data_IF_212223283921
#
_entry.id   IF_212223283921
#
_cell.length_a   1.000
_cell.length_b   1.000
_cell.length_c   1.000
_cell.angle_alpha   90.00
_cell.angle_beta   90.00
_cell.angle_gamma   90.00
#
_symmetry.space_group_name_H-M   'P 1'
#
loop_
_entity.id
_entity.type
_entity.pdbx_description
1 polymer ?
#
# COMPACT_ATOMS: atom_id res chain seq x y z
N UNK A 1 13.28 -16.53 8.35
CA UNK A 1 13.99 -14.84 8.36
C UNK A 1 14.12 -14.20 10.03
N UNK A 2 15.44 -13.84 10.01
CA UNK A 2 15.63 -13.53 11.57
C UNK A 2 15.03 -11.64 11.52
N UNK A 3 14.58 -11.00 10.90
CA UNK A 3 13.99 -10.11 10.80
C UNK A 3 12.04 -10.10 11.56
N UNK A 4 12.41 -9.58 12.03
CA UNK A 4 10.24 -9.20 12.75
C UNK A 4 9.63 -8.10 11.83
N UNK A 5 10.27 -7.03 11.07
CA UNK A 5 9.13 -6.52 10.17
C UNK A 5 10.38 -6.14 8.67
N UNK A 6 9.70 -5.58 7.91
CA UNK A 6 9.84 -5.24 6.72
C UNK A 6 9.05 -4.10 6.39
N UNK A 7 9.51 -3.01 5.87
CA UNK A 7 9.26 -2.00 5.53
C UNK A 7 9.36 -1.93 4.03
N UNK A 8 8.27 -1.57 2.91
CA UNK A 8 7.70 -1.30 1.94
C UNK A 8 7.53 0.40 2.16
N UNK A 9 8.39 1.42 1.21
CA UNK A 9 8.63 2.20 1.27
C UNK A 9 8.76 3.05 -0.47
N UNK A 10 8.41 4.48 -0.54
CA UNK A 10 8.20 4.93 -2.01
C UNK A 10 7.23 5.75 -2.17
N UNK A 11 7.32 7.02 -2.60
CA UNK A 11 6.16 7.75 -3.19
C UNK A 11 4.95 7.03 -3.70
N UNK A 12 3.66 7.63 -3.88
CA UNK A 12 2.39 7.40 -4.63
C UNK A 12 2.93 7.19 -6.07
N UNK A 13 2.22 5.78 -6.62
CA UNK A 13 2.68 5.56 -7.91
C UNK A 13 3.73 4.36 -8.05
N UNK A 14 4.44 4.07 -7.06
CA UNK A 14 5.66 3.38 -7.27
C UNK A 14 5.29 1.99 -6.94
N UNK A 15 3.87 1.29 -6.84
CA UNK A 15 3.48 -0.30 -6.52
C UNK A 15 3.21 -0.52 -5.14
N UNK A 16 3.60 -0.19 -4.11
CA UNK A 16 4.44 -0.32 -2.47
C UNK A 16 2.94 -1.17 -2.62
N UNK A 17 1.54 -0.82 -2.19
CA UNK A 17 0.72 -1.92 -1.92
C UNK A 17 0.29 -3.56 -2.62
N UNK A 18 0.45 -3.21 -4.05
CA UNK A 18 1.00 -4.37 -4.82
C UNK A 18 1.97 -4.91 -4.38
N UNK A 19 3.45 -4.87 -4.88
CA UNK A 19 4.19 -5.29 -4.11
C UNK A 19 4.11 -6.10 -2.85
N UNK A 20 4.03 -5.48 -1.98
CA UNK A 20 3.96 -5.87 -0.81
C UNK A 20 2.91 -7.17 -0.10
N UNK A 21 2.06 -6.86 -0.66
CA UNK A 21 0.94 -7.99 -0.62
C UNK A 21 1.53 -9.06 -1.35
N UNK A 22 1.90 -9.11 -3.04
CA UNK A 22 2.29 -10.13 -3.79
C UNK A 22 3.79 -10.91 -3.09
N UNK A 23 4.48 -9.83 -2.07
CA UNK A 23 5.94 -10.59 -1.48
C UNK A 23 5.08 -11.63 -0.24
N UNK A 24 4.48 -10.82 0.65
CA UNK A 24 3.97 -11.35 1.35
C UNK A 24 2.98 -12.97 0.69
N UNK A 25 2.50 -12.90 0.13
CA UNK A 25 2.23 -14.30 -0.25
C UNK A 25 2.89 -15.26 -0.82
N UNK A 26 3.68 -14.67 -1.12
CA UNK A 26 5.04 -15.87 -1.51
C UNK A 26 5.89 -15.75 -0.25
N UNK A 27 6.16 -15.06 0.75
CA UNK A 27 6.86 -15.50 1.85
C UNK A 27 6.06 -16.87 2.49
N UNK A 28 4.10 -16.63 2.58
CA UNK A 28 3.29 -17.48 3.49
C UNK A 28 3.54 -18.94 2.27
N UNK A 29 3.59 -18.89 0.55
CA UNK A 29 3.78 -19.78 0.05
C UNK A 29 5.09 -20.48 0.47
N UNK A 30 6.11 -20.18 0.91
CA UNK A 30 7.59 -20.65 0.91
C UNK A 30 7.77 -20.94 2.18
N UNK A 31 5.97 -21.26 3.19
CA UNK A 31 6.08 -21.29 4.48
C UNK A 31 6.72 -20.39 5.59
N UNK A 32 6.78 -19.43 5.16
CA UNK A 32 7.02 -18.32 6.21
C UNK A 32 6.08 -17.84 6.97
N UNK A 33 5.71 -17.42 8.41
CA UNK A 33 4.62 -17.09 8.96
C UNK A 33 5.14 -15.19 9.04
N UNK A 34 4.35 -14.79 8.05
CA UNK A 34 4.04 -13.57 7.72
C UNK A 34 2.46 -12.88 8.19
N UNK A 35 2.58 -11.74 8.35
CA UNK A 35 1.42 -10.33 7.88
C UNK A 35 1.73 -9.00 7.27
N UNK A 36 1.17 -9.16 6.49
CA UNK A 36 0.76 -7.62 5.72
C UNK A 36 -0.05 -6.81 6.21
N UNK A 37 0.47 -5.72 6.52
CA UNK A 37 -0.16 -4.70 7.51
C UNK A 37 -0.22 -2.91 6.51
N UNK A 38 -1.49 -2.76 5.46
CA UNK A 38 -1.25 -1.70 4.83
C UNK A 38 -1.87 -0.77 5.31
N UNK A 39 -1.71 0.80 4.82
CA UNK A 39 -1.46 2.03 5.04
C UNK A 39 -3.19 2.46 5.47
N UNK A 40 -3.86 1.95 5.19
CA UNK A 40 -5.09 2.19 6.00
C UNK A 40 -5.01 1.46 7.55
N UNK A 41 -5.33 0.25 7.79
CA UNK A 41 -4.57 -0.03 8.86
C UNK A 41 -4.52 0.33 9.39
N UNK A 42 -2.60 0.56 9.75
CA UNK A 42 -1.74 1.37 11.00
C UNK A 42 -2.14 2.80 11.15
N UNK A 43 -2.74 3.24 10.04
CA UNK A 43 -3.27 4.87 10.31
C UNK A 43 -4.58 4.38 11.19
N UNK A 44 -5.37 3.66 10.63
CA UNK A 44 -6.42 3.35 11.77
C UNK A 44 -6.45 2.57 13.42
N UNK A 45 -5.50 2.23 13.32
CA UNK A 45 -4.87 1.50 14.27
C UNK A 45 -3.90 2.24 15.67
N UNK A 46 -2.79 1.50 15.17
CA UNK A 46 -1.84 2.43 15.75
C UNK A 46 -1.26 3.33 15.66
N UNK A 47 -1.82 4.16 14.43
CA UNK A 47 -0.97 5.66 14.35
C UNK A 47 -2.67 6.82 14.22
N UNK A 48 -3.44 6.60 14.63
CA UNK A 48 -5.14 6.71 14.79
C UNK A 48 -5.19 8.03 15.65
N UNK A 49 -4.12 8.40 16.51
CA UNK A 49 -3.49 8.71 17.87
C UNK A 49 -3.01 10.41 16.97
N UNK A 50 -1.82 9.77 16.28
CA UNK A 50 -1.00 10.50 15.13
C UNK A 50 -1.93 11.24 14.38
N UNK A 51 -2.83 11.15 13.87
CA UNK A 51 -3.83 11.52 12.87
C UNK A 51 -4.77 12.10 13.46
N UNK A 52 -5.16 12.29 14.51
CA UNK A 52 -5.99 13.17 15.76
C UNK A 52 -5.24 14.57 15.90
N UNK A 53 -4.05 14.14 16.00
CA UNK A 53 -3.15 15.61 16.46
C UNK A 53 -2.40 16.32 15.08
N UNK A 54 -2.51 15.60 14.00
CA UNK A 54 -2.21 15.95 12.63
C UNK A 54 -2.57 17.63 12.49
N UNK A 55 -4.39 17.12 12.55
CA UNK A 55 -4.32 18.67 12.32
C UNK A 55 -4.64 19.61 13.14
N UNK A 56 -3.91 19.14 14.12
CA UNK A 56 -3.99 20.51 15.43
C UNK A 56 -2.56 19.94 16.11
N UNK A 57 -1.53 20.05 15.91
CA UNK A 57 -0.24 19.86 15.91
C UNK A 57 0.17 21.32 17.17
N UNK A 58 0.85 20.44 18.28
CA UNK A 58 1.16 20.92 19.40
C UNK A 58 2.88 20.49 19.78
N UNK A 59 3.21 20.47 20.95
CA UNK A 59 4.24 20.71 21.61
C UNK A 59 4.90 19.63 21.75
N UNK A 60 3.87 18.40 22.11
CA UNK A 60 4.03 16.98 22.72
C UNK A 60 3.99 15.93 20.87
N UNK A 61 3.74 16.64 19.50
CA UNK A 61 3.57 15.51 18.01
C UNK A 61 4.24 14.66 18.43
N UNK A 62 5.76 15.27 18.09
CA UNK A 62 6.99 14.02 17.75
C UNK A 62 6.51 13.02 19.42
N UNK A 63 6.45 13.22 20.12
CA UNK A 63 5.93 12.33 21.35
C UNK A 63 5.16 11.39 21.17
N UNK A 64 4.26 12.00 21.02
CA UNK A 64 2.74 11.33 20.46
C UNK A 64 3.61 9.98 18.99
N UNK A 65 3.91 10.52 18.13
CA UNK A 65 4.14 9.73 16.72
C UNK A 65 5.06 8.55 17.50
N UNK A 66 6.29 8.82 18.92
CA UNK A 66 7.26 8.12 18.71
C UNK A 66 6.39 7.40 19.83
N UNK A 67 5.66 7.49 20.52
CA UNK A 67 4.37 6.29 21.70
C UNK A 67 3.79 5.47 20.63
N UNK A 68 3.31 5.78 19.28
CA UNK A 68 2.23 4.83 18.63
C UNK A 68 3.53 4.31 17.81
N UNK A 69 4.60 4.57 17.08
CA UNK A 69 5.86 3.31 16.62
C UNK A 69 6.04 2.22 18.10
N UNK A 70 6.31 2.69 19.84
CA UNK A 70 6.54 1.84 20.47
C UNK A 70 5.47 0.77 20.59
N UNK A 71 4.31 1.08 20.90
CA UNK A 71 2.65 0.52 20.85
C UNK A 71 3.11 -0.79 19.34
N UNK A 72 3.35 -0.33 18.16
CA UNK A 72 3.71 -1.25 17.03
C UNK A 72 4.53 -2.03 17.39
N UNK A 73 5.95 -1.66 17.89
CA UNK A 73 7.07 -2.26 18.07
C UNK A 73 6.37 -3.70 19.25
N UNK A 74 5.85 -3.13 20.02
CA UNK A 74 5.17 -4.01 21.02
C UNK A 74 4.77 -4.97 20.29
N UNK A 75 3.53 -4.69 19.74
CA UNK A 75 2.68 -5.64 19.12
C UNK A 75 3.15 -7.02 18.48
N UNK A 76 4.22 -6.55 17.96
CA UNK A 76 5.44 -6.65 16.71
C UNK A 76 6.29 -7.88 17.74
N UNK A 77 6.70 -7.52 18.55
CA UNK A 77 7.76 -8.30 19.70
C UNK A 77 6.43 -9.79 20.44
N UNK A 78 5.22 -9.49 20.76
CA UNK A 78 4.63 -10.32 21.10
C UNK A 78 3.59 -11.32 20.21
N UNK A 79 3.91 -11.04 18.82
CA UNK A 79 3.63 -11.91 17.68
C UNK A 79 4.58 -12.54 16.91
N UNK A 80 4.18 -13.43 16.96
CA UNK A 80 5.13 -15.03 15.56
C UNK A 80 5.18 -14.51 14.21
N UNK A 81 4.49 -13.78 14.09
CA UNK A 81 4.41 -13.35 12.38
C UNK A 81 5.62 -12.28 12.36
N UNK A 82 6.14 -12.27 11.33
CA UNK A 82 6.90 -11.16 10.57
C UNK A 82 6.23 -10.19 9.69
N UNK A 83 5.72 -8.88 10.55
CA UNK A 83 5.54 -7.76 9.52
C UNK A 83 5.82 -7.23 8.75
N UNK A 84 4.95 -7.34 7.36
CA UNK A 84 5.24 -6.71 6.29
C UNK A 84 4.13 -4.92 6.20
N UNK A 85 4.97 -4.35 6.27
CA UNK A 85 4.34 -2.68 6.54
C UNK A 85 4.49 -1.99 5.28
N UNK A 86 3.75 -1.17 5.09
CA UNK A 86 3.88 -0.27 3.69
C UNK A 86 3.60 0.92 4.10
N UNK A 87 4.38 2.23 3.25
CA UNK A 87 4.11 3.89 4.14
C UNK A 87 4.00 3.62 5.39
N UNK A 88 5.21 3.63 6.09
CA UNK A 88 5.31 4.10 7.50
C UNK A 88 6.67 4.42 7.98
N UNK A 89 7.75 4.30 7.78
CA UNK A 89 9.08 3.90 8.34
C UNK A 89 9.83 5.64 7.71
N UNK A 90 9.61 5.76 6.36
CA UNK A 90 9.94 7.15 5.79
C UNK A 90 7.92 8.00 5.64
N UNK A 91 7.30 7.07 5.38
CA UNK A 91 5.88 7.86 5.34
C UNK A 91 6.01 9.07 6.73
N UNK A 92 6.05 8.81 7.66
CA UNK A 92 5.85 9.25 9.15
C UNK A 92 6.99 10.88 9.39
N UNK A 93 7.82 10.20 8.44
CA UNK A 93 8.90 11.54 8.41
C UNK A 93 8.22 12.63 7.32
N UNK A 94 7.57 12.31 6.18
CA UNK A 94 7.41 13.31 5.49
C UNK A 94 6.45 13.94 5.80
N UNK A 95 5.54 13.37 6.76
CA UNK A 95 4.29 14.49 7.23
C UNK A 95 4.74 15.30 8.61
N UNK A 96 6.45 15.45 9.22
CA UNK A 96 6.81 16.46 9.59
C UNK A 96 7.37 17.69 8.61
N UNK A 97 8.04 16.70 7.66
CA UNK A 97 8.47 18.06 6.52
C UNK A 97 7.20 18.79 6.41
N UNK A 98 5.99 18.33 5.87
CA UNK A 98 4.73 18.70 5.59
C UNK A 98 4.09 19.81 6.39
N UNK A 99 4.18 19.38 7.69
CA UNK A 99 4.32 20.38 9.34
C UNK A 99 5.21 21.37 8.96
N UNK A 100 6.32 21.66 8.50
CA UNK A 100 7.77 22.46 7.90
C UNK A 100 8.50 22.41 9.43
N UNK A 101 8.15 21.15 10.12
CA UNK A 101 9.59 20.87 10.84
C UNK A 101 10.99 21.22 10.94
N UNK A 102 11.74 21.69 11.78
CA UNK A 102 13.02 21.97 11.21
C UNK A 102 13.83 20.39 10.95
N UNK A 103 14.90 20.57 9.98
CA UNK A 103 16.11 19.31 9.95
C UNK A 103 16.42 18.88 11.21
N UNK A 104 17.15 19.60 12.32
CA UNK A 104 16.83 19.17 13.83
C UNK A 104 15.92 18.14 14.07
N UNK A 105 14.59 18.69 13.98
CA UNK A 105 13.92 18.02 14.78
C UNK A 105 13.52 17.02 13.78
N UNK A 106 13.55 16.72 13.04
CA UNK A 106 13.15 15.55 11.93
C UNK A 106 14.51 14.27 12.31
N UNK A 107 15.55 15.51 12.22
CA UNK A 107 16.67 13.60 12.20
C UNK A 107 16.70 13.30 13.62
N UNK A 108 16.64 14.29 14.74
CA UNK A 108 16.37 13.85 16.23
C UNK A 108 15.11 12.86 16.43
N UNK A 109 13.86 12.93 15.81
CA UNK A 109 13.40 12.14 15.90
C UNK A 109 13.48 10.79 15.26
N UNK A 110 14.12 10.62 13.90
CA UNK A 110 14.11 9.60 12.95
C UNK A 110 15.63 8.76 13.65
N UNK A 111 16.49 9.64 14.27
CA UNK A 111 17.05 8.90 15.32
C UNK A 111 16.85 8.10 16.14
N UNK A 112 15.71 8.80 16.71
CA UNK A 112 14.87 8.10 17.98
C UNK A 112 14.02 6.55 17.48
N UNK A 113 13.52 6.80 16.28
CA UNK A 113 13.09 6.25 15.54
C UNK A 113 13.56 4.54 15.00
N UNK A 114 15.05 4.71 14.84
CA UNK A 114 15.83 3.67 14.50
C UNK A 114 16.36 2.96 15.55
N UNK A 115 16.42 3.98 16.97
CA UNK A 115 17.02 3.03 17.97
C UNK A 115 16.08 2.30 18.67
N UNK A 116 14.63 2.74 18.82
CA UNK A 116 13.62 1.54 19.13
C UNK A 116 13.39 0.83 18.12
N UNK A 117 13.14 0.94 16.60
CA UNK A 117 13.53 -0.31 15.87
C UNK A 117 14.16 -1.09 15.96
N UNK A 118 15.26 -1.17 16.47
CA UNK A 118 16.62 -1.87 16.03
C UNK A 118 16.36 -3.23 16.95
N UNK A 119 15.35 -3.62 18.06
CA UNK A 119 15.24 -4.97 18.30
C UNK A 119 14.71 -5.55 17.74
N UNK A 120 13.76 -5.04 16.87
CA UNK A 120 12.84 -5.68 15.47
C UNK A 120 13.74 -6.36 14.23
N UNK A 121 15.06 -5.86 14.39
CA UNK A 121 16.14 -6.28 12.72
C UNK A 121 15.28 -5.97 11.94
N UNK A 122 14.89 -4.49 11.39
CA UNK A 122 14.23 -4.00 10.62
C UNK A 122 14.89 -4.59 9.19
N UNK A 123 13.40 -5.03 7.81
CA UNK A 123 14.66 -4.82 6.89
C UNK A 123 13.97 -3.51 6.15
N UNK A 124 14.26 -3.24 5.19
CA UNK A 124 13.52 -1.44 4.80
C UNK A 124 13.77 -1.88 2.67
N UNK A 125 12.50 -2.07 1.89
CA UNK A 125 12.34 -2.20 0.54
C UNK A 125 11.97 -0.65 0.09
N UNK A 126 13.10 0.49 -0.50
CA UNK A 126 12.63 1.55 -1.25
C UNK A 126 12.60 1.53 -2.43
N UNK A 127 11.23 1.99 -3.42
CA UNK A 127 10.72 1.90 -4.40
C UNK A 127 11.09 3.34 -4.82
N UNK A 128 12.17 3.77 -6.10
CA UNK A 128 12.65 4.89 -6.04
C UNK A 128 12.77 5.10 -7.21
N UNK A 129 13.04 6.27 -8.20
CA UNK A 129 12.99 6.53 -9.41
C UNK A 129 12.51 7.87 -9.78
N UNK A 130 11.65 8.17 -11.25
CA UNK A 130 11.97 9.65 -11.85
C UNK A 130 10.73 9.81 -11.14
N UNK A 131 10.60 10.90 -10.29
CA UNK A 131 8.98 11.03 -9.57
C UNK A 131 8.25 11.50 -10.93
N UNK A 132 8.67 12.34 -12.05
CA UNK A 132 8.14 12.94 -12.73
C UNK A 132 6.44 11.95 -13.36
N UNK A 133 7.91 10.80 -14.37
CA UNK A 133 7.24 9.84 -14.37
C UNK A 133 6.10 8.60 -13.93
N UNK A 134 6.69 8.44 -12.51
CA UNK A 134 5.99 7.55 -11.69
C UNK A 134 4.98 8.33 -11.12
N UNK A 135 4.66 9.60 -10.97
CA UNK A 135 3.25 10.41 -10.46
C UNK A 135 2.18 10.69 -11.69
N UNK A 136 3.03 10.64 -12.93
CA UNK A 136 2.21 10.82 -14.10
C UNK A 136 1.65 9.46 -14.17
N UNK A 137 2.04 8.16 -14.35
CA UNK A 137 1.72 6.71 -14.45
C UNK A 137 0.48 6.64 -13.26
N UNK A 138 0.85 7.18 -12.85
CA UNK A 138 -0.07 6.99 -11.21
C UNK A 138 -1.39 8.35 -11.39
N UNK A 139 -1.08 9.01 -12.08
CA UNK A 139 -2.69 9.95 -12.29
C UNK A 139 -3.08 9.44 -13.76
N UNK A 140 -2.23 8.51 -14.28
CA UNK A 140 -3.17 8.02 -15.32
C UNK A 140 -3.90 6.60 -15.22
N UNK A 141 -3.45 6.33 -14.27
CA UNK A 141 -3.80 4.83 -13.62
C UNK A 141 -4.82 4.92 -13.02
N UNK A 142 -5.19 6.14 -11.71
CA UNK A 142 -5.88 6.84 -10.72
C UNK A 142 -6.81 7.12 -10.99
N UNK A 143 -6.79 8.13 -12.58
CA UNK A 143 -7.93 8.96 -13.03
C UNK A 143 -7.70 10.66 -12.62
N UNK A 144 -8.66 11.31 -13.00
CA UNK A 144 -8.75 12.46 -13.10
C UNK A 144 -9.26 13.24 -11.61
N UNK A 145 -10.11 12.18 -11.08
CA UNK A 145 -10.76 12.78 -9.42
C UNK A 145 -9.47 12.10 -8.33
N UNK A 146 -8.79 10.98 -8.78
CA UNK A 146 -7.61 11.10 -6.90
C UNK A 146 -6.65 11.80 -7.49
N UNK A 147 -6.51 12.56 -8.80
CA UNK A 147 -5.20 13.29 -9.00
C UNK A 147 -5.58 14.56 -8.69
N UNK A 148 -6.71 14.88 -8.55
CA UNK A 148 -6.85 16.16 -8.03
C UNK A 148 -7.17 16.53 -6.75
N UNK A 149 -7.72 15.58 -6.05
CA UNK A 149 -7.87 14.81 -5.09
C UNK A 149 -6.15 15.46 -4.13
N UNK A 150 -5.66 14.49 -4.66
CA UNK A 150 -3.81 14.68 -3.67
C UNK A 150 -3.83 16.50 -4.34
N UNK A 151 -3.65 16.69 -5.30
CA UNK A 151 -3.54 17.85 -5.63
C UNK A 151 -3.74 18.82 -4.59
N UNK A 152 -5.18 18.80 -4.46
CA UNK A 152 -5.58 19.39 -3.27
C UNK A 152 -5.41 19.95 -2.27
N UNK A 153 -4.95 18.55 -1.50
CA UNK A 153 -4.42 18.16 -0.53
C UNK A 153 -3.14 18.80 -0.27
N UNK A 154 -2.23 18.18 -0.47
CA UNK A 154 -0.53 18.75 -0.64
C UNK A 154 -0.56 20.29 -0.91
N UNK A 155 -1.57 20.80 -1.67
CA UNK A 155 -1.65 22.71 -1.94
C UNK A 155 -1.70 22.99 -0.33
N UNK A 156 -2.93 22.26 0.51
CA UNK A 156 -3.43 23.10 1.44
C UNK A 156 -2.70 22.79 2.65
N UNK A 157 -1.30 21.85 2.23
CA UNK A 157 0.01 21.57 3.54
C UNK A 157 0.42 22.65 3.20
N UNK A 158 1.41 23.02 4.57
CA UNK A 158 2.23 24.09 4.68
C UNK A 158 3.58 24.52 4.03
N UNK A 159 3.97 23.20 4.24
CA UNK A 159 5.29 23.02 3.55
C UNK A 159 4.99 23.24 1.86
N UNK A 160 4.07 23.52 1.03
CA UNK A 160 3.73 23.51 -0.09
C UNK A 160 3.29 25.52 -0.33
N UNK A 161 2.37 25.66 0.70
CA UNK A 161 1.62 26.68 0.62
C UNK A 161 3.01 28.16 1.25
N UNK A 162 3.47 27.20 1.58
CA UNK A 162 5.07 28.76 2.16
C UNK A 162 5.83 28.65 0.73
N UNK A 163 6.14 27.76 -0.25
CA UNK A 163 6.82 27.53 -1.15
C UNK A 163 5.90 28.10 -2.54
N UNK A 164 4.79 28.51 -2.74
CA UNK A 164 3.68 28.94 -3.66
C UNK A 164 3.58 27.50 -4.71
N UNK A 165 3.70 26.30 -4.25
CA UNK A 165 3.28 25.62 -5.39
C UNK A 165 2.10 24.69 -5.83
N UNK A 166 1.75 24.87 -6.77
CA UNK A 166 0.45 24.33 -7.54
C UNK A 166 0.54 23.72 -8.55
N UNK A 167 -0.73 23.00 -8.13
CA UNK A 167 -0.89 22.20 -10.12
C UNK A 167 0.18 20.91 -9.92
N UNK A 168 -0.25 20.25 -10.73
CA UNK A 168 0.56 18.75 -11.09
C UNK A 168 2.03 18.90 -11.20
N UNK A 169 2.61 20.18 -11.22
CA UNK A 169 3.85 20.93 -11.54
C UNK A 169 4.41 20.31 -9.67
N UNK A 170 3.70 21.65 -8.82
CA UNK A 170 3.93 21.39 -7.38
C UNK A 170 3.77 19.90 -6.49
N UNK A 171 2.84 18.92 -7.28
CA UNK A 171 2.72 17.71 -6.18
C UNK A 171 4.30 16.95 -7.01
N UNK A 172 4.32 16.86 -8.10
CA UNK A 172 5.52 16.20 -8.84
C UNK A 172 6.93 16.84 -7.69
N UNK A 173 7.09 18.23 -7.12
CA UNK A 173 8.47 19.08 -6.79
C UNK A 173 7.66 18.58 -5.15
N UNK A 174 6.71 18.41 -4.88
CA UNK A 174 6.35 17.89 -2.79
C UNK A 174 7.05 16.36 -2.99
N UNK A 175 6.84 15.37 -4.00
CA UNK A 175 7.52 13.74 -3.96
C UNK A 175 8.74 14.36 -4.48
N UNK A 176 9.50 14.94 -5.31
CA UNK A 176 10.55 15.06 -5.18
C UNK A 176 11.29 15.42 -4.45
N UNK A 177 10.91 16.22 -3.28
CA UNK A 177 11.06 16.73 -2.01
C UNK A 177 11.22 15.58 -0.96
N UNK A 178 10.20 14.81 -0.73
CA UNK A 178 9.64 13.60 -0.04
C UNK A 178 11.17 12.84 -0.65
N UNK A 179 11.49 12.42 -1.36
CA UNK A 179 12.21 11.47 -2.01
C UNK A 179 13.79 11.75 -1.57
N UNK A 180 13.85 13.06 -1.44
CA UNK A 180 15.63 13.44 -1.20
C UNK A 180 15.26 13.85 0.31
N UNK A 181 14.45 13.84 1.12
CA UNK A 181 14.32 13.50 2.34
C UNK A 181 15.04 12.53 2.32
N UNK A 182 14.19 11.08 1.93
CA UNK A 182 14.73 10.05 2.74
C UNK A 182 15.85 9.56 2.01
N UNK A 183 16.68 9.93 0.83
CA UNK A 183 18.00 9.96 0.86
C UNK A 183 18.73 10.55 1.76
N UNK A 184 18.56 11.46 2.47
CA UNK A 184 19.42 12.69 3.67
C UNK A 184 19.13 11.95 5.13
N UNK A 185 17.88 11.09 4.94
CA UNK A 185 18.03 10.34 6.15
C UNK A 185 18.77 8.84 6.58
N UNK A 186 18.68 8.43 4.93
CA UNK A 186 19.27 7.50 4.68
C UNK A 186 20.94 6.70 5.43
N UNK A 187 21.98 8.16 5.63
CA UNK A 187 22.95 7.91 6.34
C UNK A 187 22.89 7.51 8.18
N UNK A 188 21.87 7.88 8.55
CA UNK A 188 21.12 7.66 9.98
C UNK A 188 20.33 5.95 9.88
N UNK A 189 20.38 5.40 9.21
CA UNK A 189 20.11 4.50 9.02
C UNK A 189 20.98 2.87 9.73
N UNK A 190 20.99 2.09 10.09
CA UNK A 190 21.91 0.90 10.31
C UNK A 190 21.32 -0.87 10.42
N UNK A 191 20.15 -0.55 9.66
CA UNK A 191 19.25 -1.49 8.81
C UNK A 191 19.72 -1.53 7.53
N UNK A 192 19.61 -2.76 6.78
CA UNK A 192 19.67 -3.28 5.63
C UNK A 192 18.58 -2.55 4.81
N UNK A 193 18.93 -1.96 3.84
CA UNK A 193 17.96 -1.24 2.70
C UNK A 193 18.14 -1.63 1.60
N UNK A 194 17.63 -2.23 0.74
CA UNK A 194 17.29 -2.67 -0.61
C UNK A 194 16.69 -1.44 -1.10
N UNK A 195 17.12 -0.73 -2.14
CA UNK A 195 16.82 0.43 -3.10
C UNK A 195 16.19 0.16 -4.87
N UNK A 196 15.47 -0.01 -5.22
CA UNK A 196 14.70 -0.30 -6.38
C UNK A 196 14.39 0.58 -7.62
N UNK A 197 15.00 0.52 -8.19
CA UNK A 197 14.43 2.16 -9.54
C UNK A 197 13.36 1.84 -10.22
N UNK A 198 12.05 1.91 -10.12
CA UNK A 198 10.79 1.57 -10.56
C UNK A 198 10.53 2.38 -11.27
N UNK A 199 11.01 3.50 -12.23
CA UNK A 199 11.34 3.88 -13.18
C UNK A 199 10.49 3.17 -14.64
N UNK A 200 11.04 2.15 -14.71
CA UNK A 200 10.54 1.38 -15.87
C UNK A 200 9.47 0.27 -16.06
N UNK A 201 8.82 0.46 -14.67
CA UNK A 201 7.45 -0.58 -14.12
C UNK A 201 7.96 -2.13 -14.23
N UNK A 202 9.15 -2.50 -14.42
CA UNK A 202 9.55 -3.51 -14.70
C UNK A 202 9.33 -4.87 -13.33
N UNK A 203 8.10 -4.77 -13.64
CA UNK A 203 7.13 -5.84 -12.38
C UNK A 203 8.22 -7.19 -11.61
N UNK A 204 8.15 -7.86 -12.77
CA UNK A 204 8.80 -9.27 -12.67
C UNK A 204 10.49 -9.56 -12.58
N UNK A 205 10.97 -8.56 -12.82
CA UNK A 205 12.29 -8.09 -12.19
C UNK A 205 12.35 -7.65 -10.82
N UNK A 206 11.78 -6.68 -10.24
CA UNK A 206 11.61 -6.28 -9.17
C UNK A 206 11.13 -7.27 -8.01
N UNK A 207 9.68 -8.12 -8.53
CA UNK A 207 9.56 -9.15 -7.56
C UNK A 207 10.72 -9.74 -7.31
N UNK A 208 11.18 -10.83 -8.13
CA UNK A 208 12.46 -11.68 -8.13
C UNK A 208 13.77 -10.60 -7.13
N UNK A 209 14.00 -9.45 -7.59
CA UNK A 209 15.00 -8.85 -7.25
C UNK A 209 14.65 -8.73 -5.20
N UNK A 210 13.45 -8.74 -4.82
CA UNK A 210 12.94 -8.38 -3.94
C UNK A 210 12.91 -10.13 -2.88
N UNK A 211 12.71 -11.29 -3.81
CA UNK A 211 12.34 -12.48 -3.51
C UNK A 211 13.99 -13.22 -3.07
N UNK A 212 14.85 -12.81 -3.75
CA UNK A 212 16.04 -12.93 -3.91
C UNK A 212 16.76 -12.26 -2.36
N UNK A 213 16.43 -11.22 -2.50
CA UNK A 213 17.75 -10.44 -1.11
C UNK A 213 17.02 -10.71 0.45
N UNK A 214 16.00 -11.37 -0.02
CA UNK A 214 14.80 -11.53 1.43
C UNK A 214 15.71 -13.05 2.35
N UNK A 215 15.70 -14.07 1.24
CA UNK A 215 16.65 -15.07 1.43
C UNK A 215 16.02 -15.97 0.20
N UNK A 216 16.18 -15.91 -1.35
CA UNK A 216 16.09 -16.39 -2.60
C UNK A 216 14.85 -17.41 -2.46
N UNK A 217 14.11 -16.62 -2.43
CA UNK A 217 12.34 -17.41 -2.16
C UNK A 217 12.36 -17.92 -3.52
N UNK A 218 11.71 -19.04 -3.57
CA UNK A 218 11.05 -19.34 -4.78
C UNK A 218 9.16 -18.71 -5.07
N UNK A 219 9.64 -18.66 -6.39
CA UNK A 219 8.03 -18.05 -7.01
C UNK A 219 7.12 -18.86 -6.85
N UNK A 220 5.96 -19.16 -6.24
CA UNK A 220 5.07 -20.15 -6.35
C UNK A 220 3.90 -19.59 -6.76
N UNK A 221 3.38 -20.58 -7.69
CA UNK A 221 2.04 -20.26 -8.61
C UNK A 221 0.69 -20.69 -8.48
N UNK A 222 0.91 -21.04 -7.18
CA UNK A 222 -0.02 -22.18 -6.49
C UNK A 222 -1.96 -22.02 -6.82
N UNK A 223 -1.84 -21.14 -7.12
CA UNK A 223 -3.35 -20.25 -7.39
C UNK A 223 -4.02 -20.36 -9.04
N UNK A 224 -2.61 -20.22 -9.84
CA UNK A 224 -3.02 -20.56 -11.03
C UNK A 224 -3.05 -22.05 -11.66
N UNK A 225 -4.35 -22.65 -11.41
CA UNK A 225 -4.66 -24.02 -11.80
C UNK A 225 -4.50 -23.42 -13.76
N UNK A 226 -3.97 -24.09 -14.20
CA UNK A 226 -3.92 -24.26 -15.65
C UNK A 226 -5.17 -24.27 -16.46
N UNK A 227 -6.25 -25.27 -15.70
CA UNK A 227 -7.50 -25.67 -16.01
C UNK A 227 -8.40 -24.42 -15.46
N UNK A 228 -8.50 -23.35 -15.01
CA UNK A 228 -9.42 -22.84 -14.16
C UNK A 228 -10.10 -22.00 -15.78
N UNK A 229 -11.66 -22.12 -15.53
CA UNK A 229 -12.05 -21.29 -16.75
C UNK A 229 -12.75 -20.17 -16.22
N UNK A 230 -11.29 -18.81 -16.00
CA UNK A 230 -11.64 -17.55 -15.60
C UNK A 230 -13.02 -17.04 -16.30
N UNK A 231 -13.13 -17.27 -17.48
CA UNK A 231 -14.35 -16.79 -18.11
C UNK A 231 -15.82 -16.61 -17.17
N UNK A 232 -15.98 -17.40 -16.50
CA UNK A 232 -17.19 -17.91 -15.27
C UNK A 232 -17.14 -16.26 -14.96
N UNK A 233 -16.39 -15.85 -14.54
CA UNK A 233 -16.40 -14.63 -13.41
C UNK A 233 -16.55 -13.20 -14.21
N UNK A 234 -16.42 -13.27 -15.53
CA UNK A 234 -16.41 -12.09 -16.58
C UNK A 234 -18.15 -11.96 -16.09
N UNK A 235 -18.76 -10.51 -16.58
CA UNK A 235 -19.57 -10.28 -16.53
C UNK A 235 -20.24 -8.88 -15.28
N UNK A 236 -20.83 -8.15 -15.72
CA UNK A 236 -21.56 -7.11 -14.70
C UNK A 236 -22.24 -7.44 -13.07
N UNK A 237 -21.99 -7.02 -12.22
CA UNK A 237 -22.57 -7.29 -10.59
C UNK A 237 -23.43 -5.89 -10.23
N UNK A 238 -24.62 -6.38 -10.09
CA UNK A 238 -25.52 -5.13 -9.36
C UNK A 238 -24.95 -5.34 -7.68
N UNK A 239 -24.33 -4.22 -7.31
CA UNK A 239 -24.32 -4.24 -5.32
C UNK A 239 -25.39 -3.66 -5.34
N UNK A 240 -25.77 -4.31 -3.76
CA UNK A 240 -27.18 -3.83 -2.93
C UNK A 240 -27.87 -2.57 -2.83
N UNK A 241 -28.60 -2.01 -2.16
CA UNK A 241 -28.90 -0.78 -1.79
C UNK A 241 -28.13 -0.50 -0.87
N UNK A 242 -27.31 -1.08 0.15
CA UNK A 242 -26.89 -0.20 1.35
C UNK A 242 -25.39 -0.69 1.01
N UNK A 243 -25.14 -0.68 -0.10
CA UNK A 243 -23.51 -1.00 -0.49
C UNK A 243 -23.29 0.61 -0.42
N UNK A 244 -22.18 1.17 0.25
CA UNK A 244 -21.22 2.38 0.29
C UNK A 244 -21.57 3.36 -1.24
N UNK A 245 -21.28 2.61 -2.45
CA UNK A 245 -21.29 3.32 -4.04
C UNK A 245 -22.54 2.88 -4.20
N UNK A 246 -23.22 4.56 -3.92
CA UNK A 246 -24.86 3.84 -4.73
C UNK A 246 -25.00 3.83 -6.16
N UNK A 247 -26.12 3.15 -6.47
CA UNK A 247 -26.62 2.71 -7.95
C UNK A 247 -25.77 2.24 -8.83
N UNK A 248 -24.23 1.59 -8.19
CA UNK A 248 -23.15 1.14 -9.04
C UNK A 248 -23.65 -0.02 -9.33
N UNK A 249 -23.08 -0.45 -10.59
CA UNK A 249 -22.50 -1.94 -10.98
C UNK A 249 -21.14 -2.07 -11.21
N UNK A 250 -20.50 -3.67 -10.57
CA UNK A 250 -19.14 -3.43 -11.01
C UNK A 250 -19.00 -4.20 -12.34
N UNK A 251 -17.68 -4.18 -12.76
CA UNK A 251 -18.22 -5.02 -13.79
C UNK A 251 -16.54 -5.78 -13.56
N UNK A 252 -16.51 -7.08 -14.23
CA UNK A 252 -15.34 -8.21 -14.11
C UNK A 252 -15.04 -8.06 -15.72
N UNK A 253 -14.10 -8.09 -16.19
CA UNK A 253 -13.59 -8.37 -17.57
C UNK A 253 -11.87 -9.14 -17.71
N UNK A 254 -12.02 -9.24 -18.89
CA UNK A 254 -10.23 -9.85 -19.02
C UNK A 254 -9.77 -8.69 -19.46
N UNK A 255 -8.56 -9.15 -18.93
CA UNK A 255 -7.30 -8.09 -19.85
C UNK A 255 -6.51 -8.59 -19.71
N UNK A 256 -4.95 -8.96 -20.29
CA UNK A 256 -4.01 -9.08 -20.32
C UNK A 256 -3.68 -10.55 -19.82
N UNK A 257 -4.95 -11.60 -20.05
CA UNK A 257 -4.97 -12.58 -19.11
C UNK A 257 -4.99 -12.64 -18.00
N UNK A 258 -5.99 -11.94 -16.86
CA UNK A 258 -5.97 -11.08 -15.42
C UNK A 258 -7.72 -10.90 -15.41
N UNK A 259 -8.06 -10.93 -14.81
CA UNK A 259 -9.53 -10.66 -14.22
C UNK A 259 -9.36 -9.40 -13.87
N UNK A 260 -10.11 -8.35 -14.41
CA UNK A 260 -10.46 -7.26 -14.00
C UNK A 260 -11.33 -6.47 -13.05
N UNK A 261 -11.42 -5.86 -12.03
CA UNK A 261 -12.46 -5.33 -11.35
C UNK A 261 -12.65 -3.68 -11.95
N UNK A 262 -13.80 -3.59 -12.46
CA UNK A 262 -14.37 -1.80 -12.72
C UNK A 262 -15.16 -1.90 -11.59
N UNK A 263 -15.39 -0.75 -11.68
CA UNK A 263 -16.91 -0.11 -10.97
C UNK A 263 -16.37 1.78 -11.11
N UNK A 264 -17.53 2.39 -10.05
CA UNK A 264 -17.59 3.82 -10.89
C UNK A 264 -16.42 4.38 -10.42
N UNK A 265 -15.70 4.20 -9.56
CA UNK A 265 -14.44 5.05 -8.71
C UNK A 265 -13.20 4.07 -8.68
N UNK A 266 -13.25 2.22 -9.12
CA UNK A 266 -11.70 1.87 -9.69
C UNK A 266 -11.65 1.50 -11.21
N UNK A 267 -11.30 1.77 -12.12
CA UNK A 267 -10.77 1.32 -13.00
C UNK A 267 -10.26 -0.35 -13.55
N UNK A 268 -9.32 -0.06 -12.79
CA UNK A 268 -8.09 -1.26 -13.00
C UNK A 268 -8.12 -1.95 -12.18
N UNK A 269 -8.72 -2.92 -11.24
CA UNK A 269 -8.17 -3.61 -9.71
C UNK A 269 -8.35 -5.03 -10.33
N UNK A 270 -6.90 -5.27 -10.60
CA UNK A 270 -6.74 -7.08 -11.21
C UNK A 270 -7.36 -8.03 -9.53
N UNK A 271 -7.59 -8.98 -10.25
CA UNK A 271 -7.72 -10.19 -9.42
C UNK A 271 -7.18 -11.26 -9.82
N UNK A 272 -6.48 -11.60 -8.75
CA UNK A 272 -5.28 -12.70 -8.57
C UNK A 272 -6.60 -13.74 -7.45
N UNK A 273 -5.85 -15.37 -8.15
CA UNK A 273 -6.49 -16.20 -8.12
C UNK A 273 -5.83 -16.38 -6.54
N UNK A 274 -6.91 -17.42 -5.44
CA UNK A 274 -6.58 -17.74 -3.91
C UNK A 274 -7.12 -19.13 -4.25
N UNK A 275 -8.44 -19.48 -4.67
CA UNK A 275 -9.06 -20.76 -4.87
C UNK A 275 -9.63 -20.47 -6.25
N UNK A 276 -10.86 -21.48 -6.28
CA UNK A 276 -11.80 -21.59 -7.40
C UNK A 276 -12.86 -19.99 -6.91
N UNK A 277 -13.15 -20.01 -6.03
CA UNK A 277 -14.26 -18.65 -5.48
C UNK A 277 -13.52 -17.99 -5.30
N UNK A 278 -12.44 -17.70 -4.37
CA UNK A 278 -11.67 -16.34 -3.97
C UNK A 278 -10.60 -15.67 -4.80
N UNK A 279 -11.04 -14.75 -4.95
CA UNK A 279 -9.71 -13.41 -5.45
C UNK A 279 -9.35 -12.46 -4.38
N UNK A 280 -8.41 -12.67 -4.35
CA UNK A 280 -7.54 -10.71 -4.24
C UNK A 280 -7.64 -9.96 -5.27
N UNK A 281 -7.68 -8.59 -4.12
CA UNK A 281 -7.65 -7.74 -5.29
C UNK A 281 -6.30 -7.14 -4.75
N UNK A 282 -5.74 -7.12 -6.19
CA UNK A 282 -4.21 -6.59 -6.09
C UNK A 282 -3.98 -5.33 -5.65
N UNK A 283 -3.51 -5.28 -4.17
CA UNK A 283 -2.99 -3.81 -3.97
C UNK A 283 -3.85 -3.13 -3.05
N UNK A 284 -4.54 -3.90 -2.63
CA UNK A 284 -5.48 -3.61 -1.41
C UNK A 284 -5.89 -4.61 -0.37
N UNK A 285 -6.40 -4.51 0.99
CA UNK A 285 -6.35 -5.22 1.22
C UNK A 285 -8.07 -6.15 1.52
N UNK A 286 -8.05 -6.74 0.15
CA UNK A 286 -9.98 -6.59 0.00
C UNK A 286 -9.42 -8.04 -0.87
N UNK A 287 -10.36 -8.81 -0.51
CA UNK A 287 -11.02 -10.22 -1.46
C UNK A 287 -12.35 -10.03 -2.07
N UNK A 288 -12.65 -10.53 -3.14
CA UNK A 288 -13.92 -11.09 -3.79
C UNK A 288 -14.23 -12.64 -3.46
N UNK A 289 -15.15 -12.69 -3.00
CA UNK A 289 -15.52 -14.65 -2.84
C UNK A 289 -17.10 -15.10 -3.72
N UNK A 290 -16.63 -15.33 -4.41
CA UNK A 290 -17.72 -15.46 -5.82
C UNK A 290 -19.02 -16.69 -5.26
N UNK A 291 -19.35 -16.63 -5.54
CA UNK A 291 -20.71 -17.44 -5.15
C UNK A 291 -21.01 -18.50 -6.47
N UNK A 292 -20.66 -19.99 -6.63
CA UNK A 292 -21.01 -21.03 -7.34
C UNK A 292 -21.78 -21.47 -7.22
N UNK A 293 -23.10 -21.90 -8.35
CA UNK A 293 -24.10 -22.72 -7.93
C UNK A 293 -24.45 -23.37 -9.42
N UNK A 294 -24.35 -24.46 -9.64
CA UNK A 294 -24.46 -25.23 -10.92
C UNK A 294 -23.65 -24.91 -11.89
N UNK A 295 -22.31 -24.87 -11.59
CA UNK A 295 -20.75 -24.52 -12.58
C UNK A 295 -20.74 -22.78 -12.92
N UNK A 296 -22.32 -22.32 -12.29
CA UNK A 296 -22.03 -20.99 -12.99
C UNK A 296 -22.18 -19.84 -11.62
N UNK A 297 -21.42 -18.35 -11.92
CA UNK A 297 -21.28 -17.98 -11.14
C UNK A 297 -22.72 -16.86 -11.07
N UNK A 298 -23.33 -17.08 -9.46
CA UNK A 298 -23.94 -15.82 -8.76
C UNK A 298 -24.31 -14.50 -8.41
N UNK A 299 -22.59 -14.32 -8.07
CA UNK A 299 -22.41 -13.00 -7.71
C UNK A 299 -21.06 -12.66 -6.60
N UNK A 300 -20.89 -12.29 -6.14
CA UNK A 300 -19.74 -12.30 -4.89
C UNK A 300 -19.88 -11.19 -3.95
N UNK A 301 -19.48 -12.15 -2.90
CA UNK A 301 -19.16 -11.31 -1.70
C UNK A 301 -17.61 -10.37 -1.69
N UNK A 302 -18.16 -9.08 -1.51
CA UNK A 302 -17.34 -7.77 -0.85
C UNK A 302 -17.52 -7.40 0.25
N UNK A 303 -16.51 -7.52 1.04
CA UNK A 303 -15.95 -6.45 2.46
C UNK A 303 -15.70 -5.41 1.92
N UNK A 304 -16.26 -4.17 2.32
CA UNK A 304 -15.77 -3.01 1.87
C UNK A 304 -14.81 -2.27 3.19
N UNK A 305 -14.59 -1.49 2.96
CA UNK A 305 -13.53 -0.71 3.89
C UNK A 305 -14.18 -0.59 5.38
N UNK A 306 -15.73 -0.30 5.72
CA UNK A 306 -16.45 -0.05 6.37
C UNK A 306 -16.50 -1.81 7.55
N UNK A 307 -16.04 -2.92 6.71
CA UNK A 307 -15.83 -4.34 7.55
C UNK A 307 -17.18 -4.89 7.11
N UNK A 308 -17.90 -4.29 6.53
CA UNK A 308 -19.28 -5.04 6.23
C UNK A 308 -19.25 -5.81 4.88
N UNK A 309 -19.70 -6.70 4.56
CA UNK A 309 -20.08 -7.67 3.50
C UNK A 309 -21.32 -7.17 2.63
N UNK A 310 -21.15 -7.45 1.19
CA UNK A 310 -22.04 -6.55 0.49
C UNK A 310 -22.33 -7.99 -0.57
N UNK A 311 -23.30 -8.58 -0.44
CA UNK A 311 -23.32 -9.31 -1.91
C UNK A 311 -23.64 -8.72 -3.28
N UNK A 312 -22.92 -8.74 -4.27
CA UNK A 312 -22.70 -8.43 -5.59
C UNK A 312 -23.45 -9.17 -6.12
N UNK A 313 -24.76 -9.58 -7.25
CA UNK A 313 -25.24 -10.39 -7.77
C UNK A 313 -25.46 -10.34 -9.43
N UNK A 314 -24.51 -11.43 -9.95
CA UNK A 314 -24.39 -11.60 -11.18
C UNK A 314 -25.52 -10.90 -11.99
N UNK A 315 -25.62 -9.96 -12.79
CA UNK A 315 -26.52 -9.47 -13.83
C UNK A 315 -26.57 -10.00 -15.30
N UNK A 316 -25.36 -9.77 -15.42
CA UNK A 316 -24.91 -10.50 -16.96
C UNK A 316 -23.81 -11.32 -17.05
#
# INVERSE_FOLDING_TARGET
>A
MDSKIIFFEGQPGTGKSTISQYICEQLQLNGESVRWVDEYEHNAIQFSRFWEKYDNCDEDFIDVLVSCWEELINTIEESEHIFIIESAFFSYTLYLMNLEFSKEKINNYFKKLNIILSKLNPQIILLKGDTETIIRRACERRGNQWTNMTIDMIEKGPYQYSRKRVGFKGMVEYFSDAQKLYFELMPLINFPILQIDVTEDNWITTENVILSWLGDYTIQNHYHNENMNLKIYVGKYQVPKEFPAKGENLEIFFEDNLLVLKGTYWEDYKLSPRSETKFLIKGIPMEVNFKLKEGKIKGFDYTFIDRNTYFCSKIE
#
